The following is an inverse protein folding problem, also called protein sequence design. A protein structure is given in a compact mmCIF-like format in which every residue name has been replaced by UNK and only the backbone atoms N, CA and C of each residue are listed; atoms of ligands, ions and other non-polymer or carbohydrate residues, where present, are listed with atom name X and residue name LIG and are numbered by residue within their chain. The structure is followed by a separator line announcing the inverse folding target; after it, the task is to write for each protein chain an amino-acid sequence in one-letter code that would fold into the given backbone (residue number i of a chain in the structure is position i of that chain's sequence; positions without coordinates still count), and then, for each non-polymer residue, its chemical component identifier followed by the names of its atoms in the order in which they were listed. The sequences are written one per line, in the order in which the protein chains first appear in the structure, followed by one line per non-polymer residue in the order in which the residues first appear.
data_IF_984917324513
#
_entry.id   IF_984917324513
#
_cell.length_a   1.000
_cell.length_b   1.000
_cell.length_c   1.000
_cell.angle_alpha   90.00
_cell.angle_beta   90.00
_cell.angle_gamma   90.00
#
_symmetry.space_group_name_H-M   'P 1'
#
loop_
_entity.id
_entity.type
_entity.pdbx_description
1 polymer ?
#
# COMPACT_ATOMS: atom_id res chain seq x y z
N UNK A 1 -12.60 11.82 6.73
CA UNK A 1 -11.98 13.13 6.50
C UNK A 1 -11.85 13.17 4.67
N UNK A 2 -11.54 12.14 3.91
CA UNK A 2 -11.50 12.14 2.80
C UNK A 2 -12.74 12.99 2.06
N UNK A 3 -13.46 11.85 1.73
CA UNK A 3 -14.58 11.97 1.88
C UNK A 3 -15.83 13.17 1.79
N UNK A 4 -15.33 13.78 3.13
CA UNK A 4 -15.72 15.07 3.04
C UNK A 4 -15.50 16.13 2.12
N UNK A 5 -13.93 16.12 2.29
CA UNK A 5 -13.54 17.13 1.58
C UNK A 5 -14.05 16.63 0.04
N UNK A 6 -14.10 15.98 -0.13
CA UNK A 6 -14.28 15.31 -2.34
C UNK A 6 -15.78 15.64 -2.15
N UNK A 7 -16.44 15.27 -1.22
CA UNK A 7 -17.84 15.91 -1.28
C UNK A 7 -17.71 17.65 -1.00
N UNK A 8 -17.79 18.04 -0.26
CA UNK A 8 -17.57 19.50 -0.59
C UNK A 8 -16.92 19.94 -1.87
N UNK A 9 -15.98 19.08 -2.44
CA UNK A 9 -15.49 19.99 -3.63
C UNK A 9 -16.52 19.12 -5.15
N UNK A 10 -17.09 17.99 -5.21
CA UNK A 10 -17.97 17.69 -6.03
C UNK A 10 -19.31 18.54 -6.16
N UNK A 11 -19.82 19.08 -4.44
CA UNK A 11 -20.74 20.23 -4.42
C UNK A 11 -20.01 21.19 -5.17
N UNK A 12 -19.29 21.92 -5.02
CA UNK A 12 -18.49 22.89 -5.58
C UNK A 12 -17.83 23.16 -7.28
N UNK A 13 -18.49 22.23 -7.81
CA UNK A 13 -17.99 21.57 -8.79
C UNK A 13 -16.82 21.60 -9.39
N UNK A 14 -15.72 21.33 -8.41
CA UNK A 14 -14.61 21.21 -8.36
C UNK A 14 -13.76 19.99 -8.97
N UNK A 15 -14.76 19.01 -8.58
CA UNK A 15 -14.57 17.57 -9.10
C UNK A 15 -14.97 17.06 -10.31
N UNK A 16 -14.50 16.30 -11.40
CA UNK A 16 -15.61 16.29 -12.69
C UNK A 16 -16.35 14.91 -11.68
N UNK A 17 -16.79 14.99 -11.24
CA UNK A 17 -18.36 13.89 -10.38
C UNK A 17 -19.35 14.64 -9.89
N UNK A 18 -19.97 14.89 -10.45
CA UNK A 18 -21.51 15.03 -10.32
C UNK A 18 -21.60 14.55 -8.67
N UNK A 19 -22.41 15.69 -7.95
CA UNK A 19 -22.76 15.48 -6.40
C UNK A 19 -23.86 13.98 -6.15
N UNK A 20 -24.78 13.55 -7.22
CA UNK A 20 -25.70 12.97 -7.18
C UNK A 20 -25.08 11.61 -7.42
N UNK A 21 -24.00 11.13 -7.48
CA UNK A 21 -23.27 9.86 -7.26
C UNK A 21 -22.58 9.99 -6.16
N UNK A 22 -22.95 10.91 -5.44
CA UNK A 22 -21.88 10.60 -3.50
C UNK A 22 -22.23 9.33 -3.09
N UNK A 23 -23.46 8.89 -3.33
CA UNK A 23 -23.63 7.87 -2.78
C UNK A 23 -23.39 6.76 -3.40
N UNK A 24 -23.20 6.46 -4.34
CA UNK A 24 -23.08 4.96 -5.00
C UNK A 24 -20.98 5.18 -5.01
N UNK A 25 -20.60 6.51 -5.12
CA UNK A 25 -19.33 6.47 -4.87
C UNK A 25 -19.03 5.97 -3.39
N UNK A 26 -18.95 6.44 -2.40
CA UNK A 26 -19.24 5.63 -0.80
C UNK A 26 -19.41 4.01 -0.72
N UNK A 27 -20.72 3.87 -1.40
CA UNK A 27 -21.06 2.18 -1.39
C UNK A 27 -20.04 1.47 -2.17
N UNK A 28 -18.85 1.83 -3.33
CA UNK A 28 -18.45 1.33 -3.71
C UNK A 28 -16.95 1.38 -3.18
N UNK A 29 -16.34 2.26 -2.42
CA UNK A 29 -15.54 2.30 -1.58
C UNK A 29 -15.44 1.91 -0.27
N UNK A 30 -16.64 1.73 0.64
CA UNK A 30 -16.84 0.51 1.47
C UNK A 30 -16.15 -0.87 1.15
N UNK A 31 -16.81 -0.93 0.08
CA UNK A 31 -16.52 -2.44 -0.32
C UNK A 31 -15.22 -2.92 -1.26
N UNK A 32 -14.36 -1.56 -0.87
CA UNK A 32 -13.11 -1.58 -1.76
C UNK A 32 -13.12 -1.95 -3.11
N UNK A 33 -14.28 -1.51 -3.69
CA UNK A 33 -14.49 -1.45 -5.39
C UNK A 33 -14.25 -0.46 -6.02
N UNK A 34 -13.68 -0.52 -7.26
CA UNK A 34 -13.12 0.60 -8.00
C UNK A 34 -14.49 1.60 -8.41
N UNK A 35 -14.75 2.77 -8.23
CA UNK A 35 -16.23 3.70 -8.90
C UNK A 35 -16.75 2.66 -10.28
N UNK A 36 -17.34 2.87 -10.98
CA UNK A 36 -18.15 2.87 -12.28
C UNK A 36 -17.09 3.44 -12.90
N UNK A 37 -16.88 3.48 -14.50
CA UNK A 37 -16.63 4.24 -15.07
C UNK A 37 -17.73 5.37 -15.49
N UNK A 38 -18.76 5.36 -15.69
CA UNK A 38 -20.22 5.97 -15.74
C UNK A 38 -19.90 7.01 -15.13
N UNK A 39 -19.58 6.61 -13.39
CA UNK A 39 -19.75 7.51 -12.41
C UNK A 39 -18.20 8.12 -12.04
N UNK A 40 -17.85 7.55 -12.26
CA UNK A 40 -16.71 8.51 -12.11
C UNK A 40 -15.19 8.26 -12.66
N UNK A 41 -14.26 8.99 -13.39
CA UNK A 41 -13.26 8.74 -14.56
C UNK A 41 -11.86 8.51 -13.08
N UNK A 42 -12.26 8.69 -11.72
CA UNK A 42 -11.07 8.11 -10.54
C UNK A 42 -11.64 6.81 -10.15
N UNK A 43 -10.81 6.09 -9.79
CA UNK A 43 -10.87 4.94 -9.39
C UNK A 43 -11.69 4.99 -7.76
N UNK A 44 -11.21 5.55 -7.48
CA UNK A 44 -11.14 5.97 -5.81
C UNK A 44 -11.68 7.18 -5.30
N UNK A 45 -12.51 8.04 -5.86
CA UNK A 45 -12.83 9.48 -5.99
C UNK A 45 -12.53 10.10 -4.34
N UNK A 46 -12.95 8.91 -2.99
CA UNK A 46 -12.74 9.71 -2.00
C UNK A 46 -11.71 9.70 -1.35
N UNK A 47 -10.90 8.28 -1.76
CA UNK A 47 -9.38 7.73 -0.92
C UNK A 47 -8.31 7.42 -2.22
N UNK A 48 -7.72 8.98 -2.89
CA UNK A 48 -7.44 8.33 -4.26
C UNK A 48 -6.38 7.49 -4.28
N UNK A 49 -5.54 7.20 -2.88
CA UNK A 49 -4.28 6.41 -2.13
C UNK A 49 -5.32 5.11 -2.46
N UNK A 50 -6.58 4.87 -2.44
CA UNK A 50 -7.02 3.18 -1.77
C UNK A 50 -6.75 2.39 -3.25
N UNK A 51 -6.59 2.94 -4.82
CA UNK A 51 -6.61 1.81 -5.78
C UNK A 51 -5.47 1.04 -5.21
N UNK A 52 -4.17 1.10 -5.09
CA UNK A 52 -3.59 0.21 -4.70
C UNK A 52 -3.76 -1.07 -3.70
N UNK A 53 -4.08 -0.31 -2.84
CA UNK A 53 -4.71 -1.52 -1.59
C UNK A 53 -5.21 -2.05 -1.82
N UNK A 54 -6.36 -1.74 -3.11
CA UNK A 54 -7.38 -2.91 -3.18
C UNK A 54 -6.82 -3.82 -3.88
N UNK A 55 -5.99 -3.04 -5.32
CA UNK A 55 -5.08 -3.95 -5.86
C UNK A 55 -4.13 -4.81 -5.26
N UNK A 56 -3.16 -4.88 -4.19
CA UNK A 56 -2.93 -5.28 -3.57
C UNK A 56 -3.40 -6.42 -2.75
N UNK A 57 -4.79 -6.42 -2.09
CA UNK A 57 -5.74 -7.04 -1.52
C UNK A 57 -5.90 -7.96 -2.71
N UNK A 58 -6.79 -7.65 -4.28
CA UNK A 58 -7.09 -8.45 -4.91
C UNK A 58 -6.05 -9.58 -5.31
N UNK A 59 -4.75 -9.10 -5.51
CA UNK A 59 -3.51 -9.99 -6.04
C UNK A 59 -3.33 -11.12 -4.82
N UNK A 60 -3.40 -10.30 -3.15
CA UNK A 60 -3.27 -11.45 -1.96
C UNK A 60 -4.68 -12.46 -2.13
N UNK A 61 -5.75 -12.32 -2.88
CA UNK A 61 -6.20 -13.07 -2.79
C UNK A 61 -6.14 -14.22 -3.57
N UNK A 62 -5.92 -13.80 -4.99
CA UNK A 62 -5.28 -14.58 -6.10
C UNK A 62 -4.07 -15.05 -6.04
N UNK A 63 -3.27 -14.70 -5.20
CA UNK A 63 -2.16 -15.52 -4.81
C UNK A 63 -2.34 -16.65 -3.88
N UNK A 64 -3.26 -16.62 -2.46
CA UNK A 64 -3.46 -17.48 -1.74
C UNK A 64 -4.47 -18.94 -2.54
N UNK A 65 -5.38 -18.60 -3.73
CA UNK A 65 -5.97 -19.34 -4.59
C UNK A 65 -5.12 -20.21 -5.34
N UNK A 66 -3.82 -19.41 -5.87
CA UNK A 66 -2.62 -19.59 -7.23
C UNK A 66 -1.19 -20.43 -6.44
N UNK A 67 -1.05 -20.00 -5.20
CA UNK A 67 0.20 -20.14 -4.35
C UNK A 67 0.60 -21.80 -4.50
N UNK A 68 -0.18 -22.84 -4.44
CA UNK A 68 -0.06 -24.15 -4.61
C UNK A 68 0.39 -24.41 -6.39
N UNK A 69 -0.11 -23.26 -7.37
CA UNK A 69 0.49 -23.76 -8.96
C UNK A 69 1.49 -22.72 -9.15
N UNK A 70 2.17 -22.02 -8.07
CA UNK A 70 3.11 -21.02 -9.01
C UNK A 70 4.82 -21.82 -8.54
N UNK A 71 5.18 -22.22 -9.96
CA UNK A 71 6.42 -22.79 -9.86
C UNK A 71 7.46 -21.61 -9.96
N UNK A 72 8.74 -21.94 -9.84
CA UNK A 72 9.57 -20.57 -10.17
C UNK A 72 9.82 -20.21 -11.31
N UNK A 73 9.42 -20.74 -12.41
CA UNK A 73 9.43 -20.31 -13.56
C UNK A 73 8.20 -20.06 -14.31
N UNK A 74 6.73 -19.80 -13.44
CA UNK A 74 5.51 -19.35 -13.98
C UNK A 74 5.94 -17.81 -12.75
N UNK A 75 6.22 -18.19 -11.62
CA UNK A 75 6.41 -17.03 -11.33
C UNK A 75 7.93 -15.95 -12.07
N UNK A 76 8.36 -16.09 -12.50
CA UNK A 76 9.34 -15.30 -13.20
C UNK A 76 9.17 -14.98 -14.46
N UNK A 77 7.99 -15.95 -15.38
CA UNK A 77 7.44 -15.37 -16.68
C UNK A 77 6.30 -14.03 -15.93
N UNK A 78 5.66 -14.46 -15.06
CA UNK A 78 4.43 -12.98 -14.11
C UNK A 78 5.41 -11.46 -13.89
N UNK A 79 6.70 -12.16 -13.32
CA UNK A 79 7.40 -11.05 -12.44
C UNK A 79 8.12 -10.45 -13.74
N UNK A 80 8.62 -10.92 -15.02
CA UNK A 80 9.43 -10.55 -16.66
C UNK A 80 7.91 -9.63 -17.04
N UNK A 81 6.85 -10.29 -17.47
CA UNK A 81 5.65 -10.09 -18.02
C UNK A 81 5.17 -8.65 -17.72
N UNK A 82 4.66 -8.69 -16.19
CA UNK A 82 4.52 -8.09 -15.35
C UNK A 82 5.29 -6.27 -15.43
N UNK A 83 6.73 -6.68 -15.00
CA UNK A 83 7.74 -5.75 -15.15
C UNK A 83 7.91 -5.02 -16.70
N UNK A 84 7.57 -5.90 -17.87
CA UNK A 84 7.62 -5.21 -19.11
C UNK A 84 6.47 -4.13 -19.41
N UNK A 85 5.25 -5.02 -18.73
CA UNK A 85 3.66 -3.96 -19.17
C UNK A 85 4.22 -2.83 -18.26
N UNK A 86 4.36 -2.71 -17.20
CA UNK A 86 4.92 -1.61 -16.42
C UNK A 86 5.79 -0.50 -16.71
N UNK A 87 6.43 -1.16 -17.29
CA UNK A 87 8.15 -0.25 -18.50
C UNK A 87 7.15 0.55 -19.06
N UNK A 88 5.95 -0.33 -20.01
CA UNK A 88 5.29 0.30 -21.27
C UNK A 88 4.71 1.34 -21.13
N UNK A 89 3.62 0.62 -20.18
CA UNK A 89 2.51 1.61 -19.26
C UNK A 89 2.98 3.29 -18.75
N UNK A 90 4.13 3.19 -18.34
CA UNK A 90 4.72 3.86 -17.65
C UNK A 90 4.96 5.29 -18.64
N UNK A 91 4.96 5.07 -20.00
CA UNK A 91 5.22 5.92 -21.00
C UNK A 91 3.73 6.80 -21.77
N UNK A 92 3.02 6.10 -21.12
CA UNK A 92 1.73 6.74 -21.29
C UNK A 92 1.06 7.80 -20.32
N UNK A 93 0.30 8.75 -20.92
CA UNK A 93 -0.21 10.11 -20.24
C UNK A 93 -1.17 9.41 -19.18
N UNK A 94 -1.59 8.41 -18.69
CA UNK A 94 -2.56 8.17 -17.87
C UNK A 94 -2.05 7.31 -16.41
N UNK A 95 -2.27 8.03 -15.87
CA UNK A 95 -1.44 7.25 -14.34
C UNK A 95 -2.46 6.45 -13.33
N UNK A 96 -1.95 6.06 -12.35
CA UNK A 96 -3.04 4.74 -11.60
C UNK A 96 -4.07 5.21 -10.68
N UNK A 97 -4.40 6.36 -10.98
CA UNK A 97 -5.43 7.32 -10.44
C UNK A 97 -7.13 7.31 -10.79
N UNK A 98 -6.62 6.64 -11.92
CA UNK A 98 -8.41 6.65 -12.73
C UNK A 98 -8.57 5.62 -13.65
N UNK A 99 -9.47 5.38 -14.29
CA UNK A 99 -9.77 4.14 -15.45
C UNK A 99 -8.51 4.10 -16.23
N UNK A 100 -8.37 5.81 -17.17
CA UNK A 100 -7.34 5.25 -18.23
C UNK A 100 -5.89 4.82 -17.81
N UNK A 101 -5.84 4.68 -16.63
CA UNK A 101 -4.39 4.58 -16.26
C UNK A 101 -4.23 3.21 -15.41
N UNK A 102 -5.64 2.41 -15.44
CA UNK A 102 -5.56 1.51 -14.35
C UNK A 102 -4.37 0.06 -14.72
N UNK A 103 -4.45 -0.18 -16.46
CA UNK A 103 -3.30 -0.56 -16.59
C UNK A 103 -1.87 -0.48 -16.61
N UNK A 104 -1.74 0.85 -16.04
CA UNK A 104 -0.19 1.11 -15.21
C UNK A 104 -0.42 0.69 -13.69
N UNK A 105 -1.09 0.74 -13.11
CA UNK A 105 -1.40 0.33 -11.65
C UNK A 105 -1.45 -1.09 -11.48
N UNK A 106 -2.32 -2.00 -12.55
CA UNK A 106 -2.28 -3.13 -12.29
C UNK A 106 -1.31 -4.08 -12.42
N UNK A 107 -0.41 -3.60 -13.83
CA UNK A 107 1.17 -4.16 -13.60
C UNK A 107 2.13 -3.49 -12.52
N UNK A 108 1.70 -2.86 -12.28
CA UNK A 108 2.58 -2.55 -10.79
C UNK A 108 2.63 -2.87 -9.41
N UNK A 109 1.31 -3.25 -9.42
CA UNK A 109 0.99 -4.06 -8.26
C UNK A 109 1.30 -5.34 -8.42
N UNK A 110 1.05 -6.01 -9.16
CA UNK A 110 1.52 -7.11 -10.07
C UNK A 110 2.95 -7.19 -9.88
N UNK A 111 3.72 -6.79 -10.61
CA UNK A 111 4.89 -6.54 -10.50
C UNK A 111 5.64 -6.60 -8.90
N UNK A 112 5.49 -5.76 -8.19
CA UNK A 112 5.47 -5.73 -6.70
C UNK A 112 5.47 -6.61 -5.89
N UNK A 113 3.97 -7.16 -6.32
CA UNK A 113 3.35 -8.34 -5.38
C UNK A 113 4.27 -9.57 -5.36
N UNK A 114 4.21 -9.83 -6.60
CA UNK A 114 4.99 -11.27 -7.18
C UNK A 114 6.85 -10.96 -7.19
N UNK A 115 7.05 -9.80 -7.67
CA UNK A 115 8.62 -9.68 -7.30
C UNK A 115 8.92 -9.83 -6.13
N UNK A 116 8.15 -9.11 -5.16
CA UNK A 116 8.59 -9.68 -3.65
C UNK A 116 8.61 -10.71 -2.92
N UNK A 117 7.12 -11.84 -3.44
CA UNK A 117 7.22 -13.64 -3.47
C UNK A 117 8.61 -14.00 -3.97
N UNK A 118 8.91 -13.77 -4.91
CA UNK A 118 9.90 -13.81 -5.58
C UNK A 118 11.19 -13.58 -4.82
N UNK A 119 11.74 -12.76 -4.50
CA UNK A 119 12.80 -12.27 -3.21
C UNK A 119 12.44 -13.04 -2.22
N UNK A 120 11.54 -13.16 -1.79
CA UNK A 120 11.22 -13.94 -0.50
C UNK A 120 11.78 -15.46 -0.69
N UNK A 121 10.89 -16.10 -2.01
CA UNK A 121 11.99 -17.53 -2.23
C UNK A 121 13.01 -17.43 -2.36
N UNK A 122 13.82 -16.66 -2.48
CA UNK A 122 15.23 -16.73 -3.20
C UNK A 122 16.10 -16.34 -1.79
N UNK A 123 15.12 -15.47 -0.40
CA UNK A 123 15.63 -15.57 0.73
C UNK A 123 15.73 -16.82 1.05
N UNK A 124 14.85 -17.82 1.32
CA UNK A 124 14.19 -18.85 1.64
C UNK A 124 15.23 -20.09 1.00
N UNK A 125 15.72 -20.06 0.57
CA UNK A 125 16.65 -20.90 -0.58
C UNK A 125 17.96 -20.16 -0.66
N UNK A 126 18.10 -19.06 0.42
CA UNK A 126 19.47 -19.03 0.16
C UNK A 126 20.23 -18.20 -0.57
N UNK A 127 19.70 -17.95 -1.61
CA UNK A 127 19.88 -17.30 -2.64
C UNK A 127 20.63 -16.08 -2.69
N UNK A 128 20.00 -15.34 -2.00
CA UNK A 128 19.76 -13.81 -1.81
C UNK A 128 21.18 -13.21 -1.63
N UNK A 129 21.88 -12.77 -2.68
CA UNK A 129 22.94 -11.89 -1.92
C UNK A 129 22.97 -10.94 -0.88
N UNK A 130 24.20 -11.05 0.11
CA UNK A 130 24.43 -10.78 1.19
C UNK A 130 24.87 -9.02 1.17
N UNK A 131 24.26 -8.46 0.45
CA UNK A 131 24.42 -6.94 0.33
C UNK A 131 24.39 -6.24 1.99
N UNK A 132 25.01 -5.02 1.94
CA UNK A 132 25.33 -4.30 3.38
C UNK A 132 24.20 -3.62 3.23
N UNK A 133 23.74 -3.08 4.40
CA UNK A 133 22.03 -2.15 4.38
C UNK A 133 22.41 -0.97 3.87
N UNK A 134 23.62 -0.31 4.44
CA UNK A 134 24.30 0.89 3.91
C UNK A 134 24.35 1.80 2.75
N UNK A 135 24.57 0.56 1.71
CA UNK A 135 24.86 0.55 -0.07
C UNK A 135 23.26 0.74 -0.15
N UNK A 136 22.45 -0.05 0.38
CA UNK A 136 21.14 0.14 0.21
C UNK A 136 20.91 1.81 0.52
N UNK A 137 20.76 1.91 1.64
CA UNK A 137 20.57 3.25 2.00
C UNK A 137 21.19 4.64 1.26
N UNK A 138 22.88 4.37 1.35
CA UNK A 138 22.95 5.67 0.13
C UNK A 138 22.42 5.61 -1.06
N UNK A 139 22.12 4.72 -1.57
CA UNK A 139 21.67 4.28 -3.02
C UNK A 139 19.85 5.11 -3.53
N UNK A 140 19.50 4.51 -1.85
CA UNK A 140 17.88 5.31 -1.87
C UNK A 140 18.16 6.68 -1.53
N UNK A 141 18.79 7.13 -0.61
CA UNK A 141 19.46 8.77 -0.85
C UNK A 141 19.64 9.56 -1.95
N UNK A 142 20.32 8.69 -3.18
CA UNK A 142 21.07 9.12 -4.30
C UNK A 142 19.72 9.65 -5.04
N UNK A 143 19.31 7.85 -5.07
CA UNK A 143 17.59 7.89 -5.75
C UNK A 143 16.67 9.19 -5.40
N UNK A 144 16.47 9.59 -4.06
CA UNK A 144 16.05 10.85 -3.93
C UNK A 144 15.83 11.69 -3.76
N UNK A 145 17.36 12.20 -4.31
CA UNK A 145 18.13 13.38 -4.76
C UNK A 145 18.32 13.63 -6.18
N UNK A 146 17.84 13.26 -7.03
CA UNK A 146 17.50 13.23 -8.59
C UNK A 146 16.33 14.03 -8.38
N UNK A 147 16.83 15.02 -9.05
CA UNK A 147 15.92 16.12 -9.66
C UNK A 147 15.46 15.71 -11.26
N UNK A 148 13.88 15.13 -10.92
CA UNK A 148 13.26 14.59 -12.16
C UNK A 148 12.41 16.07 -13.25
N UNK A 149 12.74 16.31 -14.38
CA UNK A 149 12.33 16.23 -15.41
C UNK A 149 10.44 16.24 -16.55
N UNK A 150 10.16 16.59 -17.00
CA UNK A 150 9.18 16.09 -17.55
C UNK A 150 9.26 14.85 -19.08
N UNK A 151 10.68 15.19 -19.03
CA UNK A 151 11.15 14.08 -19.99
C UNK A 151 12.08 12.70 -19.17
N UNK A 152 12.75 13.33 -18.26
CA UNK A 152 13.15 12.01 -17.75
C UNK A 152 12.16 11.52 -16.75
N UNK A 153 11.45 12.02 -16.23
CA UNK A 153 10.28 11.24 -15.66
C UNK A 153 10.27 9.63 -15.67
N UNK A 154 9.60 9.53 -16.57
CA UNK A 154 9.10 8.26 -17.05
C UNK A 154 10.28 7.09 -17.27
N UNK A 155 11.19 7.70 -17.73
CA UNK A 155 12.39 6.56 -17.59
C UNK A 155 13.03 6.29 -16.23
N UNK A 156 12.91 7.28 -15.61
CA UNK A 156 13.76 7.53 -14.08
C UNK A 156 12.49 6.51 -12.93
N UNK A 157 11.11 6.77 -13.25
CA UNK A 157 10.46 5.97 -12.66
C UNK A 157 10.54 4.54 -12.99
N UNK A 158 10.41 4.08 -14.44
CA UNK A 158 10.80 2.88 -14.57
C UNK A 158 11.63 1.85 -13.87
N UNK A 159 13.09 2.93 -14.20
CA UNK A 159 14.66 2.34 -13.76
C UNK A 159 14.55 2.21 -11.86
N UNK A 160 13.69 3.34 -11.36
CA UNK A 160 13.23 3.00 -9.95
C UNK A 160 12.95 2.19 -9.39
N UNK A 161 11.35 2.09 -10.38
CA UNK A 161 10.39 0.73 -9.72
C UNK A 161 10.82 -0.44 -10.07
N UNK A 162 11.40 -0.58 -11.64
CA UNK A 162 12.06 -2.21 -12.12
C UNK A 162 13.32 -2.58 -11.75
N UNK A 163 14.00 -1.44 -11.39
CA UNK A 163 15.57 -1.75 -11.22
C UNK A 163 15.84 -1.35 -9.48
N UNK A 164 15.68 -0.34 -9.50
CA UNK A 164 16.44 0.00 -7.32
C UNK A 164 15.47 -0.63 -6.52
N UNK A 165 13.85 -0.61 -6.59
CA UNK A 165 13.41 -0.97 -5.93
C UNK A 165 13.85 -3.03 -5.46
N UNK A 166 13.76 -3.26 -6.16
CA UNK A 166 14.41 -4.45 -6.23
C UNK A 166 15.70 -4.61 -5.30
N UNK A 167 16.65 -4.25 -6.26
CA UNK A 167 17.96 -3.95 -5.59
C UNK A 167 18.14 -3.15 -3.98
N UNK A 168 17.17 -2.53 -3.72
CA UNK A 168 16.78 -1.74 -2.11
C UNK A 168 16.10 -2.81 -1.43
N UNK A 169 15.62 -3.67 -1.57
CA UNK A 169 14.46 -4.66 -1.13
C UNK A 169 15.55 -5.53 -0.71
N UNK A 170 16.68 -6.23 -1.74
CA UNK A 170 17.84 -7.01 -1.64
C UNK A 170 19.04 -6.64 -0.49
N UNK A 171 19.33 -5.42 -0.34
CA UNK A 171 20.17 -4.60 0.40
C UNK A 171 19.50 -4.71 1.66
N UNK A 172 18.58 -4.68 2.02
CA UNK A 172 17.89 -4.33 3.34
C UNK A 172 16.85 -5.74 4.07
N UNK A 173 16.91 -6.91 3.04
CA UNK A 173 15.68 -8.28 3.38
C UNK A 173 16.69 -8.89 4.57
N UNK A 174 17.80 -9.00 4.98
CA UNK A 174 18.70 -9.86 6.04
C UNK A 174 18.88 -8.28 7.32
N UNK A 175 18.49 -7.09 7.44
CA UNK A 175 18.75 -6.30 7.90
C UNK A 175 18.24 -6.43 9.58
N UNK A 176 19.18 -6.53 10.39
CA UNK A 176 18.08 -6.47 11.59
C UNK A 176 19.05 -5.94 12.54
N UNK A 177 17.54 -4.69 12.77
CA UNK A 177 18.27 -3.67 13.67
C UNK A 177 17.83 -3.93 14.90
N UNK A 178 18.45 -3.66 16.13
CA UNK A 178 18.10 -4.36 17.51
C UNK A 178 18.02 -2.55 18.35
N UNK A 179 17.61 -2.98 19.61
CA UNK A 179 17.46 -2.41 20.56
C UNK A 179 16.34 -1.09 20.37
N UNK A 180 17.23 0.48 20.75
CA UNK A 180 16.31 1.63 20.61
C UNK A 180 15.48 1.72 18.91
N UNK A 181 17.00 1.47 18.05
CA UNK A 181 16.80 1.73 16.66
C UNK A 181 15.42 1.03 15.94
N UNK A 182 15.41 -0.63 17.17
CA UNK A 182 14.12 -0.77 16.24
C UNK A 182 13.16 -0.28 16.24
N UNK A 183 12.98 -0.29 17.44
CA UNK A 183 11.56 0.73 18.14
C UNK A 183 11.45 1.57 17.15
N UNK A 184 11.95 2.51 17.12
CA UNK A 184 11.77 3.74 16.09
C UNK A 184 11.64 3.45 14.93
N UNK A 185 12.55 2.19 14.16
CA UNK A 185 12.00 1.89 13.13
C UNK A 185 10.42 1.53 12.70
N UNK A 186 9.73 0.79 14.01
CA UNK A 186 8.59 0.17 13.74
C UNK A 186 7.74 1.39 13.94
N UNK A 187 8.12 2.44 14.94
CA UNK A 187 6.88 3.44 14.63
C UNK A 187 6.97 4.01 13.69
N UNK A 188 8.52 4.83 13.41
CA UNK A 188 8.04 5.50 11.57
C UNK A 188 7.39 4.59 11.14
N UNK A 189 7.84 3.47 10.47
CA UNK A 189 7.07 2.36 9.66
C UNK A 189 5.25 2.13 9.89
N UNK A 190 5.08 2.08 11.35
CA UNK A 190 3.57 2.70 11.67
C UNK A 190 2.77 3.54 11.18
N UNK A 191 3.75 4.60 11.18
CA UNK A 191 3.24 6.56 11.00
C UNK A 191 3.12 6.65 9.81
N UNK A 192 4.43 5.96 8.55
CA UNK A 192 4.21 6.15 7.34
C UNK A 192 3.42 5.81 6.26
N UNK A 193 1.99 4.82 6.62
CA UNK A 193 1.05 4.95 5.97
C UNK A 193 0.10 5.55 6.52
N UNK A 194 0.16 6.25 7.44
CA UNK A 194 -0.90 7.10 7.82
C UNK A 194 -0.92 8.30 7.66
N UNK A 195 0.72 8.86 7.21
CA UNK A 195 0.77 9.89 6.77
C UNK A 195 0.77 9.87 4.98
N UNK A 196 0.73 8.60 4.22
CA UNK A 196 0.68 8.23 3.46
C UNK A 196 -1.07 8.59 2.78
N UNK A 197 -1.98 8.36 4.20
CA UNK A 197 -3.15 8.49 3.43
C UNK A 197 -3.87 10.02 4.19
N UNK A 198 -3.10 10.58 4.79
CA UNK A 198 -3.60 11.76 4.99
C UNK A 198 -3.19 12.81 4.24
N UNK A 199 -2.07 12.92 4.29
CA UNK A 199 -1.15 14.13 3.73
C UNK A 199 -1.57 14.52 1.96
N UNK A 200 -2.26 13.53 0.78
CA UNK A 200 -3.09 14.34 0.03
C UNK A 200 -4.61 14.77 0.48
N UNK A 201 -5.47 14.74 1.16
CA UNK A 201 -6.57 15.39 1.75
C UNK A 201 -6.14 16.87 2.42
N UNK A 202 -4.80 16.70 3.06
CA UNK A 202 -4.25 18.10 3.86
C UNK A 202 -3.59 18.77 2.75
N UNK A 203 -2.90 18.80 2.02
CA UNK A 203 -2.64 18.80 0.30
C UNK A 203 -3.50 19.62 0.08
N UNK A 204 -4.97 19.01 -0.45
CA UNK A 204 -5.91 19.66 -1.15
C UNK A 204 -6.36 21.11 0.15
N UNK A 205 -6.82 20.78 0.90
CA UNK A 205 -7.45 21.91 2.12
C UNK A 205 -6.29 23.31 2.30
N UNK A 206 -5.56 22.85 2.07
CA UNK A 206 -4.08 23.54 2.10
C UNK A 206 -4.00 24.90 0.82
N UNK A 207 -4.04 23.85 -0.62
CA UNK A 207 -4.17 24.36 -1.56
C UNK A 207 -5.51 25.51 -2.17
N UNK A 208 -6.63 24.99 -1.10
CA UNK A 208 -8.00 25.93 -1.27
C UNK A 208 -7.89 26.94 -0.55
N UNK A 209 -6.99 27.01 1.01
CA UNK A 209 -6.91 28.22 1.33
C UNK A 209 -6.07 29.04 1.30
N UNK A 210 -4.95 28.32 -0.02
CA UNK A 210 -4.11 29.55 -0.81
C UNK A 210 -4.70 30.23 -1.21
N UNK A 211 -5.16 29.42 -2.80
CA UNK A 211 -6.31 29.81 -3.53
C UNK A 211 -7.55 31.25 -2.76
N UNK A 212 -8.05 30.89 -1.59
CA UNK A 212 -8.95 31.90 -1.01
C UNK A 212 -8.25 32.97 -0.63
N UNK A 213 -7.01 33.04 0.35
CA UNK A 213 -6.59 34.23 0.65
C UNK A 213 -5.54 34.95 -0.43
N UNK A 214 -5.15 34.54 -1.84
CA UNK A 214 -4.31 34.44 -2.38
C UNK A 214 -2.61 34.71 -2.12
N UNK A 215 -1.98 33.64 -1.43
CA UNK A 215 -1.49 33.37 -0.61
C UNK A 215 -0.15 32.53 -1.62
N UNK A 216 0.05 33.44 -2.31
CA UNK A 216 0.96 32.57 -3.93
C UNK A 216 2.36 32.75 -3.72
N UNK A 217 2.13 33.44 -2.73
CA UNK A 217 4.14 33.85 -2.51
C UNK A 217 4.75 32.83 -1.53
N UNK A 218 3.92 31.94 -0.91
CA UNK A 218 4.42 30.33 0.19
C UNK A 218 5.46 30.04 -1.02
N UNK A 219 6.70 29.99 -0.11
CA UNK A 219 7.66 28.67 -0.89
C UNK A 219 7.21 27.51 -0.96
N UNK A 220 7.67 26.86 -1.81
CA UNK A 220 7.12 25.53 -1.99
C UNK A 220 7.78 24.47 -0.64
N UNK A 221 8.72 24.88 -0.15
CA UNK A 221 9.59 24.55 0.68
C UNK A 221 8.57 24.32 2.59
N UNK A 222 8.27 25.76 2.49
CA UNK A 222 7.31 25.54 4.12
C UNK A 222 5.73 25.11 3.36
N UNK A 223 5.23 25.01 2.13
CA UNK A 223 4.43 23.99 2.13
C UNK A 223 4.35 22.31 1.86
N UNK A 224 5.27 22.19 1.83
CA UNK A 224 5.77 20.51 2.19
C UNK A 224 5.74 20.56 3.61
N UNK A 225 6.71 21.26 4.25
CA UNK A 225 7.17 21.18 5.83
C UNK A 225 5.82 21.22 6.55
N UNK A 226 4.59 22.11 6.24
CA UNK A 226 3.32 22.78 6.70
C UNK A 226 2.46 21.16 6.38
N UNK A 227 2.22 20.70 5.04
CA UNK A 227 1.57 19.33 4.85
C UNK A 227 2.28 18.58 5.54
N UNK A 228 3.67 18.42 5.65
CA UNK A 228 3.81 17.08 6.11
C UNK A 228 4.27 17.07 7.97
N UNK A 229 4.18 18.12 8.62
CA UNK A 229 3.65 18.40 9.69
C UNK A 229 2.21 17.88 10.12
N UNK A 230 1.19 18.96 9.41
CA UNK A 230 -0.42 18.21 10.06
C UNK A 230 -0.62 16.76 9.50
N UNK A 231 -0.42 16.29 8.43
CA UNK A 231 -0.37 15.33 8.24
C UNK A 231 -0.10 13.70 9.34
N UNK A 232 1.33 14.18 9.90
CA UNK A 232 2.10 13.49 10.86
C UNK A 232 0.98 13.66 12.11
N UNK A 233 1.03 14.94 12.66
CA UNK A 233 -0.09 14.90 13.93
C UNK A 233 -1.32 14.65 13.49
N UNK A 234 -1.88 14.31 12.36
CA UNK A 234 -3.17 14.02 11.97
C UNK A 234 -3.43 12.21 12.33
N UNK A 235 -2.14 12.09 11.86
CA UNK A 235 -1.75 10.38 11.49
C UNK A 235 -2.18 9.61 13.09
N UNK A 236 -1.06 10.90 14.02
CA UNK A 236 -0.83 10.39 15.42
C UNK A 236 -2.21 10.04 16.32
N UNK A 237 -3.07 11.09 15.98
CA UNK A 237 -4.56 11.38 16.04
C UNK A 237 -5.57 10.27 16.11
N UNK A 238 -5.53 9.98 14.87
CA UNK A 238 -5.98 8.85 14.19
C UNK A 238 -5.86 7.62 14.48
N UNK A 239 -4.37 6.87 14.72
CA UNK A 239 -4.32 6.18 15.33
C UNK A 239 -4.34 6.16 16.90
N UNK A 240 -4.54 6.90 17.79
CA UNK A 240 -4.22 6.80 18.68
C UNK A 240 -5.69 6.73 19.46
N UNK A 241 -6.80 7.38 18.48
CA UNK A 241 -8.59 7.27 18.55
C UNK A 241 -9.22 6.45 17.99
N UNK A 242 -9.17 5.96 16.64
CA UNK A 242 -9.42 5.35 15.95
C UNK A 242 -8.76 4.22 15.49
N UNK A 243 -7.95 4.16 14.96
CA UNK A 243 -7.43 2.55 14.54
C UNK A 243 -6.97 1.74 15.89
N UNK A 244 -6.44 2.10 16.90
CA UNK A 244 -6.17 1.19 18.07
C UNK A 244 -7.11 0.56 18.10
N UNK A 245 -8.07 1.64 18.81
CA UNK A 245 -9.18 1.30 19.90
C UNK A 245 -10.31 0.25 18.74
N UNK A 246 -10.76 0.59 17.28
CA UNK A 246 -11.44 0.34 16.39
C UNK A 246 -10.58 -1.35 16.13
N UNK A 247 -9.50 -1.33 15.67
CA UNK A 247 -9.00 -2.54 15.31
C UNK A 247 -8.54 -3.53 16.64
N UNK A 248 -8.59 -3.01 17.62
CA UNK A 248 -8.93 -4.00 19.18
C UNK A 248 -10.13 -5.00 19.13
N UNK A 249 -11.29 -3.87 18.95
CA UNK A 249 -12.50 -4.20 19.06
C UNK A 249 -12.92 -5.10 18.30
N UNK A 250 -12.58 -5.48 16.80
CA UNK A 250 -12.93 -5.86 15.92
C UNK A 250 -11.99 -7.22 15.79
N UNK A 251 -10.78 -7.27 16.42
CA UNK A 251 -9.74 -8.70 16.56
C UNK A 251 -10.53 -9.27 17.74
N UNK A 252 -10.99 -8.72 18.60
CA UNK A 252 -11.95 -8.99 19.95
C UNK A 252 -12.94 -9.89 19.34
N UNK A 253 -13.77 -9.32 18.37
CA UNK A 253 -15.25 -9.55 18.25
C UNK A 253 -14.66 -10.56 17.01
N UNK A 254 -14.40 -10.72 15.78
CA UNK A 254 -14.70 -11.39 15.14
C UNK A 254 -13.51 -12.72 14.56
N UNK A 255 -11.96 -12.82 15.56
CA UNK A 255 -10.96 -13.22 15.39
C UNK A 255 -10.77 -14.12 16.67
N UNK A 256 -10.75 -13.85 17.77
CA UNK A 256 -11.07 -14.52 19.21
C UNK A 256 -12.46 -15.48 19.27
N UNK A 257 -13.40 -14.96 18.36
CA UNK A 257 -14.24 -16.03 18.66
C UNK A 257 -14.16 -17.37 17.82
N UNK A 258 -13.50 -16.97 16.82
CA UNK A 258 -13.09 -18.57 15.99
C UNK A 258 -11.76 -19.29 16.20
N UNK A 259 -10.75 -18.72 17.41
CA UNK A 259 -9.64 -19.82 17.69
C UNK A 259 -10.63 -20.45 19.01
N UNK A 260 -11.32 -19.97 19.63
CA UNK A 260 -12.00 -20.74 20.62
C UNK A 260 -13.32 -21.70 20.24
N UNK A 261 -14.01 -21.05 19.31
CA UNK A 261 -14.91 -21.81 18.50
C UNK A 261 -14.00 -23.57 18.14
N UNK A 262 -12.91 -23.30 17.16
CA UNK A 262 -12.11 -24.56 16.69
C UNK A 262 -11.18 -25.46 17.77
N UNK A 263 -10.90 -24.58 18.63
CA UNK A 263 -10.44 -25.27 19.78
C UNK A 263 -11.44 -26.25 20.42
N UNK A 264 -12.81 -25.49 20.91
CA UNK A 264 -13.83 -26.56 21.69
C UNK A 264 -14.47 -27.65 20.97
N UNK A 265 -14.16 -27.81 19.38
CA UNK A 265 -14.80 -28.71 18.34
C UNK A 265 -13.58 -29.71 18.38
N UNK A 266 -12.56 -29.13 18.49
CA UNK A 266 -11.29 -30.30 18.67
C UNK A 266 -11.10 -31.48 19.80
N UNK A 267 -11.70 -30.80 20.97
CA UNK A 267 -11.78 -31.41 22.34
C UNK A 267 -12.79 -32.09 21.85
N UNK A 268 -13.95 -31.95 21.45
CA UNK A 268 -14.66 -33.09 21.54
C UNK A 268 -15.02 -34.04 20.40
N UNK A 269 -13.93 -33.93 19.41
CA UNK A 269 -13.49 -35.10 18.45
C UNK A 269 -11.95 -36.15 18.98
N UNK A 270 -11.81 -35.72 19.68
CA UNK A 270 -10.22 -35.88 20.45
C UNK A 270 -10.88 -37.05 21.77
N UNK A 271 -12.01 -37.66 22.03
CA UNK A 271 -11.96 -38.34 22.90
C UNK A 271 -12.17 -39.34 22.81
N UNK A 272 -12.19 -40.13 21.84
CA UNK A 272 -12.75 -41.55 21.48
C UNK A 272 -11.60 -42.47 21.31
N UNK A 273 -9.83 -42.06 21.62
CA UNK A 273 -8.79 -43.51 21.93
C UNK A 273 -8.07 -43.83 22.91
N UNK A 274 -8.19 -44.76 23.43
CA UNK A 274 -7.99 -44.87 24.69
C UNK A 274 -6.78 -45.13 23.97
N UNK A 275 -5.66 -44.17 24.45
CA UNK A 275 -4.05 -44.85 24.49
C UNK A 275 -3.23 -45.60 25.34
N UNK A 276 -3.77 -47.18 24.77
CA UNK A 276 -3.01 -48.39 25.27
C UNK A 276 -1.59 -48.20 26.14
N UNK A 277 -1.14 -48.33 27.36
CA UNK A 277 -0.38 -48.32 28.08
C UNK A 277 0.37 -49.48 28.03
N UNK A 278 1.67 -50.14 27.32
CA UNK A 278 2.41 -51.13 27.46
C UNK A 278 3.98 -50.43 27.63
N UNK A 279 4.64 -50.75 28.64
CA UNK A 279 4.81 -51.64 29.19
C UNK A 279 6.22 -52.37 28.94
N UNK A 280 7.40 -52.07 29.40
CA UNK A 280 8.29 -52.93 29.64
C UNK A 280 8.79 -53.95 28.71
N UNK A 281 10.21 -53.98 27.91
CA UNK A 281 11.28 -54.47 28.20
C UNK A 281 12.25 -54.29 27.75
#
# INVERSE_FOLDING_TARGET
MGASVTVYGMWKGWDSTPWENAAVIGAFGLLMLPAPPAVSLALYPYLKPAWSIAFEMLASVIYAVTARFLTNRVLLVIVIGSGVSFASTTFLPARAWGWPGLWYGLSMVIYGFFGGVMIHRLYLAGKLPRWPAWLGGIGLFAALAVPTNDVTEAPYYVFGGVVLAPLFLVCFARTQVRGVFARLCSVLGTLSYGVYVTHVPIRRILELVIAKYHLEYVPSWVFLIVVSVLASLLTVLLDRFYDRPVRRWLIARFIKRSVTANASARTHLGSGVPIRSAGQV
#
